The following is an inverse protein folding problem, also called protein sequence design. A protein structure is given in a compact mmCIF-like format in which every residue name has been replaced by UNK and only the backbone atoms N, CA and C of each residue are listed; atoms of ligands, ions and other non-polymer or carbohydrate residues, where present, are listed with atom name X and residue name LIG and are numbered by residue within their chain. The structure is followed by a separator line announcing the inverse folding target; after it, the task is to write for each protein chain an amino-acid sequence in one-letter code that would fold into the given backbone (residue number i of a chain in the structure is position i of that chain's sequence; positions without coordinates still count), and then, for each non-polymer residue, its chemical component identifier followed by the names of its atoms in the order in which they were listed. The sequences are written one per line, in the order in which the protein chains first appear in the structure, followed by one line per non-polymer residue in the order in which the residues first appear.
data_IF_936540937914
#
_entry.id   IF_936540937914
#
_cell.length_a   1.000
_cell.length_b   1.000
_cell.length_c   1.000
_cell.angle_alpha   90.00
_cell.angle_beta   90.00
_cell.angle_gamma   90.00
#
_symmetry.space_group_name_H-M   'P 1'
#
loop_
_entity.id
_entity.type
_entity.pdbx_description
1 polymer ?
#
# COMPACT_ATOMS: atom_id res chain seq x y z
N UNK A 1 27.15 24.18 -0.26
CA UNK A 1 26.75 24.41 -1.80
C UNK A 1 26.86 22.88 -2.48
N UNK A 2 25.33 22.14 -2.30
CA UNK A 2 25.79 21.01 -2.49
C UNK A 2 24.75 21.06 -4.21
N UNK A 3 26.36 20.20 -4.97
CA UNK A 3 25.85 20.66 -6.15
C UNK A 3 24.82 19.28 -6.13
N UNK A 4 23.48 20.16 -7.26
CA UNK A 4 22.90 18.83 -8.09
C UNK A 4 23.70 17.90 -8.98
N UNK A 5 23.52 16.50 -9.05
CA UNK A 5 24.12 16.09 -9.65
C UNK A 5 22.57 16.13 -10.51
N UNK A 6 22.95 16.60 -11.65
CA UNK A 6 22.34 15.85 -12.88
C UNK A 6 21.76 14.55 -12.85
N UNK A 7 20.91 14.18 -12.43
CA UNK A 7 20.32 12.52 -12.94
C UNK A 7 20.87 12.44 -14.35
N UNK A 8 21.53 11.35 -14.71
CA UNK A 8 21.90 10.55 -16.24
C UNK A 8 20.59 9.85 -16.42
N UNK A 9 20.02 9.71 -17.72
CA UNK A 9 19.05 8.52 -17.96
C UNK A 9 19.21 7.52 -17.96
N UNK A 10 20.22 7.16 -17.40
CA UNK A 10 20.77 5.71 -17.67
C UNK A 10 19.85 5.39 -15.99
N UNK A 11 19.14 5.70 -14.78
CA UNK A 11 18.28 5.58 -13.75
C UNK A 11 16.98 6.20 -13.67
N UNK A 12 16.74 6.36 -15.27
CA UNK A 12 15.47 6.60 -14.86
C UNK A 12 14.04 5.87 -15.98
N UNK A 13 13.33 5.03 -15.07
CA UNK A 13 12.78 4.41 -16.11
C UNK A 13 10.97 5.35 -16.20
N UNK A 14 10.67 5.68 -17.38
CA UNK A 14 9.41 6.68 -17.48
C UNK A 14 8.58 5.89 -18.40
N UNK A 15 7.22 6.22 -19.07
CA UNK A 15 6.45 6.46 -19.84
C UNK A 15 5.43 7.08 -19.70
N UNK A 16 4.79 7.64 -21.13
CA UNK A 16 3.54 8.62 -21.49
C UNK A 16 2.38 8.06 -20.92
N UNK A 17 2.08 6.79 -20.49
CA UNK A 17 0.80 6.05 -19.89
C UNK A 17 1.11 6.06 -18.96
N UNK A 18 -0.08 5.77 -18.13
CA UNK A 18 -0.13 4.92 -17.27
C UNK A 18 -0.32 3.66 -17.50
N UNK A 19 0.15 2.80 -15.79
CA UNK A 19 -0.11 1.49 -16.01
C UNK A 19 -1.54 0.80 -15.99
N UNK A 20 -1.50 -0.37 -17.10
CA UNK A 20 -2.50 -0.70 -17.76
C UNK A 20 -3.27 -1.93 -16.85
N UNK A 21 -1.96 -2.46 -16.14
CA UNK A 21 -1.99 -3.62 -15.33
C UNK A 21 -1.17 -3.41 -14.21
N UNK A 22 -0.91 -4.24 -13.30
CA UNK A 22 -0.50 -4.30 -11.80
C UNK A 22 1.23 -4.43 -11.99
N UNK A 23 1.56 -5.20 -12.98
CA UNK A 23 3.28 -5.60 -13.11
C UNK A 23 3.65 -4.27 -13.80
N UNK A 24 2.82 -3.19 -14.62
CA UNK A 24 3.12 -1.70 -15.56
C UNK A 24 3.72 -1.25 -13.95
N UNK A 25 3.18 -0.97 -13.04
CA UNK A 25 3.53 -0.09 -11.86
C UNK A 25 5.01 -0.04 -11.10
N UNK A 26 5.20 1.08 -10.99
CA UNK A 26 6.10 1.36 -10.35
C UNK A 26 6.47 1.10 -8.80
N UNK A 27 7.13 0.28 -8.42
CA UNK A 27 7.39 -0.05 -6.97
C UNK A 27 8.14 1.16 -6.05
N UNK A 28 7.81 1.57 -5.24
CA UNK A 28 8.46 2.06 -4.41
C UNK A 28 8.56 1.47 -2.49
N UNK A 29 9.81 1.59 -1.87
CA UNK A 29 9.64 1.08 -0.51
C UNK A 29 10.71 1.03 0.44
N UNK A 30 10.79 0.59 1.56
CA UNK A 30 12.06 1.05 2.11
C UNK A 30 12.22 -0.25 3.06
N UNK A 31 12.12 -1.53 2.33
CA UNK A 31 11.81 -2.72 3.03
C UNK A 31 10.96 -2.97 3.62
N UNK A 32 10.26 -2.45 4.41
CA UNK A 32 9.43 -3.08 5.15
C UNK A 32 8.09 -2.15 4.80
N UNK A 33 7.87 -1.81 4.43
CA UNK A 33 6.65 -0.65 3.63
C UNK A 33 6.68 -1.09 2.12
N UNK A 34 5.85 -1.39 0.95
CA UNK A 34 5.80 -1.45 -0.11
C UNK A 34 4.70 -0.67 -0.93
N UNK A 35 4.71 0.40 -1.74
CA UNK A 35 3.41 0.67 -2.42
C UNK A 35 3.83 0.50 -4.11
N UNK A 36 2.92 -0.16 -4.70
CA UNK A 36 2.69 0.26 -6.64
C UNK A 36 1.87 1.17 -7.26
N UNK A 37 3.02 1.91 -7.61
CA UNK A 37 2.03 3.25 -8.14
C UNK A 37 1.71 2.83 -9.92
N UNK A 38 0.21 2.89 -10.12
CA UNK A 38 -0.10 3.07 -11.59
C UNK A 38 0.39 3.91 -11.88
N UNK A 39 -0.17 5.15 -11.55
CA UNK A 39 -0.52 6.64 -12.46
C UNK A 39 -1.50 7.10 -12.90
N UNK A 40 -2.68 6.82 -12.87
CA UNK A 40 -4.05 7.23 -13.28
C UNK A 40 -4.08 8.46 -13.19
N UNK A 41 -4.32 9.69 -13.58
CA UNK A 41 -4.77 10.87 -13.92
C UNK A 41 -5.97 11.68 -13.07
N UNK A 42 -7.14 10.20 -12.95
CA UNK A 42 -8.55 10.88 -12.33
C UNK A 42 -8.44 9.44 -11.23
N UNK A 43 -8.03 8.40 -11.27
CA UNK A 43 -8.41 7.46 -10.35
C UNK A 43 -7.53 6.50 -9.98
N UNK A 44 -6.47 7.18 -8.74
CA UNK A 44 -5.06 6.34 -8.96
C UNK A 44 -5.50 5.35 -7.37
N UNK A 45 -4.93 4.06 -7.46
CA UNK A 45 -4.94 3.46 -6.61
C UNK A 45 -3.48 2.10 -6.59
N UNK A 46 -3.28 2.52 -5.43
CA UNK A 46 -1.77 2.27 -5.24
C UNK A 46 -2.10 1.10 -4.19
N UNK A 47 -1.45 0.06 -4.25
CA UNK A 47 -1.40 -1.09 -3.73
C UNK A 47 -0.32 -0.56 -2.66
N UNK A 48 -1.13 -0.90 -1.54
CA UNK A 48 0.19 -1.02 -0.41
C UNK A 48 0.14 -2.40 0.55
N UNK A 49 1.82 -2.42 0.87
CA UNK A 49 2.17 -4.00 1.00
C UNK A 49 2.94 -3.63 2.62
N UNK A 50 2.83 -4.61 3.25
CA UNK A 50 3.65 -4.37 4.58
C UNK A 50 4.55 -6.01 4.75
N UNK A 51 5.92 -5.93 4.82
CA UNK A 51 6.97 -7.02 4.70
C UNK A 51 6.30 -8.50 6.08
N UNK A 52 5.81 -8.14 6.87
CA UNK A 52 5.28 -9.15 8.02
C UNK A 52 3.79 -9.34 7.78
N UNK A 53 3.18 -8.94 6.52
CA UNK A 53 1.60 -9.30 6.63
C UNK A 53 1.52 -10.63 5.93
N UNK A 54 1.65 -11.76 6.12
CA UNK A 54 1.64 -13.37 6.09
C UNK A 54 0.56 -14.03 6.85
N UNK A 55 -0.37 -14.99 6.37
CA UNK A 55 -1.17 -15.46 7.18
C UNK A 55 -0.39 -16.71 7.94
N UNK A 56 -1.09 -16.97 9.06
CA UNK A 56 -0.48 -17.43 9.82
C UNK A 56 -1.31 -19.03 10.22
N UNK A 57 -1.30 -20.07 9.45
CA UNK A 57 -2.23 -20.59 9.60
C UNK A 57 -1.21 -22.18 10.03
N UNK A 58 -0.03 -22.12 9.56
CA UNK A 58 0.37 -23.19 10.17
C UNK A 58 1.95 -22.90 10.89
N UNK A 59 1.70 -22.97 12.47
CA UNK A 59 3.17 -23.32 13.28
C UNK A 59 4.23 -24.52 12.81
N UNK A 60 5.10 -24.14 12.53
CA UNK A 60 6.31 -25.44 12.79
C UNK A 60 5.93 -25.98 13.73
N UNK A 61 5.76 -26.76 14.18
CA UNK A 61 5.80 -27.82 15.41
C UNK A 61 7.51 -28.52 15.10
N UNK A 62 8.61 -28.16 15.35
CA UNK A 62 9.22 -29.62 16.34
C UNK A 62 8.71 -31.08 15.65
N UNK A 63 9.57 -31.72 14.85
CA UNK A 63 9.43 -32.91 14.66
C UNK A 63 10.42 -33.71 14.91
N UNK A 64 10.55 -34.70 16.01
CA UNK A 64 12.20 -35.51 15.77
C UNK A 64 12.14 -36.20 14.73
N UNK A 65 12.54 -36.66 14.01
CA UNK A 65 12.53 -36.97 12.45
C UNK A 65 14.48 -37.75 12.36
N UNK A 66 14.80 -37.41 13.79
CA UNK A 66 16.85 -37.67 13.86
C UNK A 66 16.64 -39.04 13.85
N UNK A 67 15.93 -39.92 14.78
CA UNK A 67 15.59 -41.31 14.97
C UNK A 67 15.97 -41.77 13.68
N UNK A 68 14.60 -41.81 12.79
CA UNK A 68 14.31 -42.75 11.98
C UNK A 68 15.76 -42.64 10.30
N UNK A 69 16.95 -41.64 10.79
CA UNK A 69 17.74 -41.53 9.36
C UNK A 69 18.91 -42.67 9.30
N UNK A 70 19.25 -43.23 10.61
CA UNK A 70 19.55 -44.74 10.59
C UNK A 70 19.54 -45.93 9.69
N UNK A 71 18.15 -45.82 9.89
CA UNK A 71 17.33 -47.13 9.61
C UNK A 71 17.23 -46.96 7.73
N UNK A 72 17.09 -45.76 7.60
CA UNK A 72 16.83 -44.79 5.78
C UNK A 72 17.97 -44.76 5.10
N UNK A 73 19.01 -44.51 5.84
CA UNK A 73 20.49 -44.95 5.24
C UNK A 73 20.53 -46.24 5.42
N UNK A 74 20.36 -46.95 5.61
CA UNK A 74 20.82 -48.27 5.86
C UNK A 74 20.12 -49.34 4.78
N UNK A 75 18.45 -48.90 4.44
CA UNK A 75 18.18 -49.30 3.22
C UNK A 75 18.14 -48.70 1.74
N UNK A 76 18.36 -47.27 1.91
CA UNK A 76 19.34 -46.94 0.67
C UNK A 76 20.98 -47.38 0.41
N UNK A 77 21.44 -48.05 1.45
CA UNK A 77 23.05 -48.64 1.01
C UNK A 77 22.84 -50.07 0.45
N UNK A 78 21.51 -50.74 1.15
CA UNK A 78 21.06 -51.93 0.38
C UNK A 78 20.60 -51.63 -0.69
N UNK A 79 19.99 -50.70 -1.50
CA UNK A 79 19.43 -50.66 -2.77
C UNK A 79 18.02 -50.68 -2.86
N UNK A 80 17.50 -50.84 -1.70
CA UNK A 80 16.38 -50.53 -1.18
C UNK A 80 15.56 -49.31 -1.33
N UNK A 81 15.29 -48.71 -2.65
CA UNK A 81 14.54 -47.27 -2.63
C UNK A 81 13.61 -47.11 -2.17
N UNK A 82 12.85 -47.93 -2.36
CA UNK A 82 11.40 -48.13 -2.17
C UNK A 82 10.75 -47.76 -1.13
N UNK A 83 11.16 -49.05 0.23
CA UNK A 83 11.14 -49.42 1.45
C UNK A 83 11.63 -48.13 2.01
N UNK A 84 13.22 -47.38 1.80
CA UNK A 84 13.65 -46.37 2.17
C UNK A 84 12.64 -44.80 2.03
N UNK A 85 11.91 -44.83 1.01
CA UNK A 85 10.95 -43.35 0.63
C UNK A 85 9.63 -44.27 1.09
N UNK A 86 9.11 -45.41 1.78
CA UNK A 86 7.90 -45.36 1.68
C UNK A 86 8.05 -45.12 3.53
N UNK A 87 9.58 -45.74 4.43
CA UNK A 87 9.56 -45.15 5.68
C UNK A 87 9.83 -43.26 5.99
N UNK A 88 10.52 -42.60 4.79
CA UNK A 88 10.89 -41.46 4.93
C UNK A 88 9.20 -40.98 4.81
N UNK A 89 8.49 -41.71 3.99
CA UNK A 89 7.06 -40.65 3.71
C UNK A 89 6.36 -40.93 4.80
N UNK A 90 6.03 -42.04 5.33
CA UNK A 90 5.75 -42.68 6.78
C UNK A 90 5.98 -41.81 8.01
N UNK A 91 7.26 -41.02 8.36
CA UNK A 91 8.02 -40.77 9.23
C UNK A 91 8.29 -39.29 9.04
N UNK A 92 8.84 -39.01 8.30
CA UNK A 92 9.02 -37.60 7.40
C UNK A 92 8.08 -37.39 6.58
N UNK A 93 6.97 -36.36 7.43
CA UNK A 93 5.86 -35.87 6.63
C UNK A 93 6.15 -35.11 5.34
N UNK A 94 6.03 -35.70 4.81
CA UNK A 94 5.78 -34.41 3.17
C UNK A 94 5.13 -33.40 4.14
N UNK A 95 6.13 -32.00 3.97
CA UNK A 95 5.15 -30.65 3.83
C UNK A 95 4.00 -30.95 3.25
N UNK A 96 3.72 -31.69 2.20
CA UNK A 96 3.01 -31.47 1.16
C UNK A 96 1.38 -31.98 1.46
N UNK A 97 0.78 -32.18 2.71
CA UNK A 97 -0.61 -31.70 2.50
C UNK A 97 -0.94 -30.18 2.10
N UNK A 98 -1.20 -29.98 1.18
CA UNK A 98 -1.43 -28.41 1.34
C UNK A 98 -0.47 -27.53 0.88
N UNK A 99 0.14 -26.87 -0.34
CA UNK A 99 0.95 -26.00 -0.09
C UNK A 99 0.79 -24.05 0.46
N UNK A 100 -0.57 -24.41 1.52
CA UNK A 100 -0.61 -23.55 2.11
C UNK A 100 0.23 -22.90 3.30
N UNK A 101 1.61 -22.97 2.97
CA UNK A 101 2.58 -22.33 3.44
C UNK A 101 2.04 -20.92 3.29
N UNK A 102 1.66 -20.15 4.96
CA UNK A 102 1.56 -19.21 5.38
C UNK A 102 1.36 -17.75 4.21
N UNK A 103 0.81 -17.37 3.59
CA UNK A 103 0.88 -16.89 2.74
C UNK A 103 0.82 -15.26 2.90
N UNK A 104 1.48 -14.75 2.11
CA UNK A 104 2.05 -13.27 1.91
C UNK A 104 1.32 -12.77 0.95
N UNK A 105 -0.17 -11.42 2.13
CA UNK A 105 -1.29 -11.33 1.47
C UNK A 105 -1.18 -9.31 1.39
N UNK A 106 -1.00 -8.46 0.58
CA UNK A 106 -1.64 -7.28 0.59
C UNK A 106 -1.86 -6.74 1.76
N UNK A 107 -1.85 -5.13 1.98
CA UNK A 107 -2.20 -4.63 3.33
C UNK A 107 -3.57 -4.37 2.63
N UNK A 108 -3.72 -3.30 1.64
CA UNK A 108 -4.81 -2.33 1.51
C UNK A 108 -4.62 -1.88 0.38
N UNK A 109 -5.50 -0.78 -0.44
CA UNK A 109 -5.07 -0.14 -1.38
C UNK A 109 -5.77 1.01 -0.82
N UNK A 110 -4.34 2.55 -1.27
CA UNK A 110 -4.94 4.04 -0.95
C UNK A 110 -5.40 4.19 -2.46
N UNK A 111 -6.80 4.87 -2.57
CA UNK A 111 -6.99 5.58 -3.46
C UNK A 111 -7.47 6.96 -3.21
N UNK A 112 -7.02 7.39 -4.38
CA UNK A 112 -6.90 9.23 -4.57
C UNK A 112 -7.54 9.32 -5.91
N UNK A 113 -9.08 9.79 -5.82
CA UNK A 113 -9.95 10.25 -6.73
C UNK A 113 -9.80 11.45 -6.87
N UNK A 114 -9.26 12.29 -7.92
CA UNK A 114 -8.86 13.87 -8.36
C UNK A 114 -9.99 14.16 -9.38
N UNK A 115 -10.83 15.64 -8.91
CA UNK A 115 -11.84 16.17 -9.63
C UNK A 115 -11.03 17.44 -10.04
N UNK A 116 -10.38 17.00 -11.09
CA UNK A 116 -10.16 17.89 -12.10
C UNK A 116 -11.08 19.24 -12.34
N UNK A 117 -10.43 20.75 -12.40
CA UNK A 117 -11.25 21.92 -12.87
C UNK A 117 -10.90 21.63 -14.59
N UNK A 118 -12.25 21.86 -15.24
CA UNK A 118 -12.64 22.03 -16.69
C UNK A 118 -12.55 20.32 -17.16
N UNK A 119 -13.70 20.49 -18.21
CA UNK A 119 -13.78 19.42 -19.17
C UNK A 119 -12.79 18.90 -20.22
N UNK A 120 -11.57 19.22 -19.66
CA UNK A 120 -10.52 18.91 -20.21
C UNK A 120 -9.80 17.17 -20.27
N UNK A 121 -9.29 16.94 -21.67
CA UNK A 121 -8.69 15.67 -21.96
C UNK A 121 -7.51 15.60 -20.95
N UNK A 122 -6.79 14.33 -20.68
CA UNK A 122 -5.62 14.77 -20.15
C UNK A 122 -4.54 14.37 -21.44
N UNK A 123 -3.38 15.67 -20.68
CA UNK A 123 -2.74 16.00 -21.79
C UNK A 123 -1.26 16.11 -21.15
N UNK A 124 -0.19 15.78 -22.02
CA UNK A 124 1.26 16.31 -21.57
C UNK A 124 1.70 15.51 -20.73
N UNK A 125 1.25 13.61 -20.63
CA UNK A 125 1.34 12.84 -19.41
C UNK A 125 2.85 12.21 -19.45
N UNK A 126 3.49 12.55 -18.61
CA UNK A 126 4.73 11.78 -18.15
C UNK A 126 4.64 10.92 -16.88
N UNK A 127 4.65 9.74 -16.46
CA UNK A 127 5.26 8.98 -15.14
C UNK A 127 6.74 8.51 -15.49
N UNK A 128 7.48 8.22 -14.35
CA UNK A 128 8.93 8.14 -13.90
C UNK A 128 9.38 7.58 -12.74
N UNK A 129 10.35 6.95 -12.84
CA UNK A 129 10.56 6.24 -11.50
C UNK A 129 12.20 6.45 -11.62
N UNK A 130 12.77 7.64 -10.91
CA UNK A 130 14.23 7.53 -10.42
C UNK A 130 14.71 6.51 -9.42
N UNK A 131 15.77 5.76 -10.21
CA UNK A 131 16.03 4.62 -9.14
C UNK A 131 17.00 5.16 -8.14
N UNK A 132 18.18 5.96 -8.40
CA UNK A 132 18.65 6.53 -7.39
C UNK A 132 18.36 7.40 -6.75
N UNK A 133 17.24 8.13 -6.94
CA UNK A 133 16.60 8.36 -5.38
C UNK A 133 15.42 7.86 -4.78
N UNK A 134 14.93 7.22 -5.21
CA UNK A 134 13.56 5.95 -5.55
C UNK A 134 12.55 6.73 -5.05
N UNK A 135 12.39 7.48 -6.21
CA UNK A 135 11.42 8.71 -6.09
C UNK A 135 10.60 8.43 -7.55
N UNK A 136 9.08 8.15 -7.59
CA UNK A 136 8.59 8.40 -8.77
C UNK A 136 7.87 9.72 -8.64
N UNK A 137 7.58 9.85 -10.11
CA UNK A 137 6.42 11.12 -10.13
C UNK A 137 5.56 11.17 -11.21
N UNK A 138 4.63 11.52 -11.82
CA UNK A 138 3.95 11.54 -12.44
C UNK A 138 3.54 13.21 -12.56
N UNK A 139 3.52 13.53 -13.92
CA UNK A 139 2.89 15.18 -14.73
C UNK A 139 1.73 14.89 -15.59
N UNK A 140 0.54 15.82 -15.42
CA UNK A 140 0.26 16.07 -16.50
C UNK A 140 -0.86 17.08 -16.35
N UNK A 141 -1.49 17.16 -17.67
CA UNK A 141 -2.01 18.40 -17.62
C UNK A 141 -3.87 18.22 -17.91
N UNK A 142 -4.93 18.58 -16.85
CA UNK A 142 -6.02 18.78 -17.52
C UNK A 142 -6.53 20.37 -17.09
N UNK A 143 -7.76 20.71 -18.48
CA UNK A 143 -7.96 22.18 -18.34
C UNK A 143 -7.51 23.04 -18.27
N UNK A 144 -5.85 22.70 -18.83
CA UNK A 144 -4.75 23.71 -19.20
C UNK A 144 -4.22 24.10 -17.79
N UNK A 145 -4.27 22.89 -16.82
CA UNK A 145 -3.59 23.37 -15.15
C UNK A 145 -2.63 21.82 -15.14
N UNK A 146 -1.31 22.23 -14.97
CA UNK A 146 -0.47 21.26 -14.66
C UNK A 146 -0.55 20.48 -13.49
N UNK A 147 -1.12 19.13 -13.14
CA UNK A 147 -0.68 18.60 -11.72
C UNK A 147 0.57 17.62 -11.97
N UNK A 148 1.02 17.45 -10.50
CA UNK A 148 2.02 16.92 -9.94
C UNK A 148 1.88 16.21 -8.82
N UNK A 149 2.49 14.62 -9.19
CA UNK A 149 2.45 14.10 -7.54
C UNK A 149 3.83 13.13 -7.71
N UNK A 150 4.32 13.49 -6.60
CA UNK A 150 5.35 13.08 -5.87
C UNK A 150 5.61 11.75 -4.91
N UNK A 151 6.29 10.64 -5.19
CA UNK A 151 6.22 9.35 -3.91
C UNK A 151 7.37 9.22 -3.95
N UNK A 152 7.28 8.51 -2.76
CA UNK A 152 9.05 7.96 -1.95
C UNK A 152 8.38 7.09 -0.89
N UNK A 153 8.87 5.99 -0.75
CA UNK A 153 8.68 5.89 0.81
C UNK A 153 9.91 6.31 1.82
N UNK A 154 10.00 6.72 2.81
CA UNK A 154 11.03 7.32 3.49
C UNK A 154 11.16 6.16 4.89
N UNK A 155 12.31 6.36 4.59
CA UNK A 155 13.05 4.59 5.39
C UNK A 155 13.22 5.49 6.92
N UNK A 156 13.69 6.31 7.15
CA UNK A 156 13.50 6.74 8.75
C UNK A 156 12.47 6.75 9.25
N UNK A 157 11.43 7.29 8.87
CA UNK A 157 10.06 7.72 9.49
C UNK A 157 9.06 6.35 9.39
N UNK A 158 9.08 5.32 8.60
CA UNK A 158 8.75 4.61 8.39
C UNK A 158 7.08 4.39 7.29
N UNK A 159 6.76 5.67 6.68
CA UNK A 159 5.63 6.34 5.49
C UNK A 159 5.89 6.09 4.43
N UNK A 160 4.58 6.27 3.55
CA UNK A 160 4.32 6.00 2.66
C UNK A 160 3.80 7.53 2.20
N UNK A 161 4.73 8.54 1.32
CA UNK A 161 4.35 10.21 1.12
C UNK A 161 3.63 9.82 -0.24
N UNK A 162 3.17 10.02 -0.45
CA UNK A 162 2.50 11.16 -1.58
C UNK A 162 2.24 12.55 -1.66
N UNK A 163 2.85 13.39 -2.30
CA UNK A 163 2.89 14.88 -2.80
C UNK A 163 1.91 14.82 -3.67
N UNK A 164 0.67 15.74 -3.87
CA UNK A 164 -0.46 16.04 -4.69
C UNK A 164 0.10 18.03 -5.06
N UNK A 165 0.42 18.52 -6.41
CA UNK A 165 0.73 19.91 -6.34
C UNK A 165 0.00 20.13 -7.82
N UNK A 166 -0.41 21.48 -7.62
CA UNK A 166 -0.68 21.90 -9.12
C UNK A 166 -0.19 23.47 -9.34
N UNK A 167 -0.08 23.71 -10.82
CA UNK A 167 0.36 24.82 -10.54
C UNK A 167 -0.79 26.33 -10.45
N UNK A 168 -1.58 26.37 -10.52
CA UNK A 168 -2.85 26.86 -10.30
C UNK A 168 -3.53 26.85 -8.56
N UNK A 169 -3.80 27.69 -8.31
CA UNK A 169 -4.03 27.94 -6.83
C UNK A 169 -6.24 27.73 -7.09
N UNK A 170 -6.03 26.61 -5.32
CA UNK A 170 -7.33 26.23 -5.67
C UNK A 170 -7.83 25.13 -6.58
N UNK A 171 -6.86 24.57 -7.51
CA UNK A 171 -7.14 23.84 -7.98
C UNK A 171 -6.92 22.13 -7.90
N UNK A 172 -6.23 21.56 -6.88
CA UNK A 172 -6.28 20.63 -6.25
C UNK A 172 -7.39 20.30 -5.62
N UNK A 173 -8.21 19.22 -6.07
CA UNK A 173 -9.61 18.91 -5.52
C UNK A 173 -10.06 17.36 -5.76
N UNK A 174 -10.10 16.90 -4.67
CA UNK A 174 -10.38 14.79 -5.12
C UNK A 174 -10.95 14.12 -3.39
N UNK A 175 -10.83 12.99 -3.85
CA UNK A 175 -11.05 12.24 -2.05
C UNK A 175 -10.41 11.26 -2.20
N UNK A 176 -9.78 10.74 -0.64
CA UNK A 176 -8.45 9.89 -0.27
C UNK A 176 -9.58 8.97 0.15
N UNK A 177 -9.67 7.88 0.21
CA UNK A 177 -9.76 6.42 0.93
C UNK A 177 -8.58 5.01 1.16
N UNK A 178 -9.08 4.52 1.88
CA UNK A 178 -8.25 2.72 1.99
C UNK A 178 -9.55 2.20 1.59
N UNK A 179 -9.51 0.95 0.71
CA UNK A 179 -9.85 0.05 0.73
C UNK A 179 -8.89 -1.27 0.56
N UNK A 180 -9.80 -2.39 0.91
CA UNK A 180 -9.01 -3.47 0.53
C UNK A 180 -9.91 -4.74 -0.21
N UNK A 181 -9.14 -5.62 -1.18
CA UNK A 181 -9.74 -6.84 -1.46
C UNK A 181 -10.67 -7.65 -0.49
N UNK A 182 -12.01 -8.27 -0.90
CA UNK A 182 -12.76 -8.71 0.12
C UNK A 182 -11.87 -10.20 0.30
N UNK A 183 -12.27 -10.73 1.18
CA UNK A 183 -11.53 -11.95 1.76
C UNK A 183 -12.56 -12.00 2.96
N UNK A 184 -12.81 -13.10 2.83
CA UNK A 184 -13.93 -13.66 3.31
C UNK A 184 -13.69 -14.48 4.81
N UNK A 185 -11.85 -14.41 5.33
CA UNK A 185 -11.48 -14.49 6.61
C UNK A 185 -10.66 -13.77 7.27
N UNK A 186 -11.20 -12.56 6.78
CA UNK A 186 -10.71 -11.27 7.27
C UNK A 186 -11.78 -10.43 7.40
N UNK A 187 -12.13 -9.57 8.96
CA UNK A 187 -12.79 -9.16 8.79
C UNK A 187 -12.44 -7.61 8.97
N UNK A 188 -12.85 -6.68 8.49
CA UNK A 188 -12.46 -5.68 8.11
C UNK A 188 -13.17 -3.95 8.70
N UNK A 189 -12.69 -3.23 9.21
CA UNK A 189 -13.05 -1.68 9.61
C UNK A 189 -12.37 -0.89 9.42
N UNK A 190 -13.14 -0.03 8.30
CA UNK A 190 -12.79 1.62 8.45
C UNK A 190 -13.21 2.71 8.86
N UNK A 191 -12.53 3.73 9.54
CA UNK A 191 -13.05 5.08 10.55
C UNK A 191 -12.42 6.47 9.93
N UNK A 192 -13.06 7.26 9.38
CA UNK A 192 -12.63 8.65 8.96
C UNK A 192 -12.74 9.66 10.44
N UNK A 193 -11.67 10.62 10.11
CA UNK A 193 -11.68 11.95 10.81
C UNK A 193 -11.07 12.66 9.95
N UNK A 194 -11.54 14.19 10.79
CA UNK A 194 -10.85 15.22 9.91
C UNK A 194 -9.29 14.99 9.35
N UNK A 195 -8.70 14.82 8.57
CA UNK A 195 -7.52 14.80 8.00
C UNK A 195 -7.00 13.05 8.27
N UNK A 196 -7.58 11.80 8.76
CA UNK A 196 -7.31 11.06 8.48
C UNK A 196 -7.86 10.48 8.14
N UNK A 197 -7.81 8.97 7.45
CA UNK A 197 -8.54 8.04 6.89
C UNK A 197 -7.92 6.13 7.96
N UNK A 198 -8.52 5.58 8.76
CA UNK A 198 -8.13 4.44 8.90
C UNK A 198 -8.67 3.20 8.21
N UNK A 199 -8.02 2.02 8.19
CA UNK A 199 -8.56 0.59 7.80
C UNK A 199 -7.93 -0.22 9.17
N UNK A 200 -8.72 -0.86 9.89
CA UNK A 200 -8.16 -2.17 10.23
C UNK A 200 -8.34 -3.45 10.07
N UNK A 201 -7.57 -4.21 9.98
CA UNK A 201 -8.38 -5.77 9.27
C UNK A 201 -7.72 -6.83 10.71
N UNK A 202 -8.80 -8.08 10.82
CA UNK A 202 -8.27 -9.48 11.60
C UNK A 202 -8.90 -10.18 11.20
N UNK A 203 -7.55 -11.48 10.68
CA UNK A 203 -7.79 -12.45 9.88
C UNK A 203 -8.37 -13.60 11.15
N UNK A 204 -9.18 -14.64 10.85
CA UNK A 204 -9.80 -15.92 11.79
C UNK A 204 -8.80 -16.28 12.22
N UNK A 205 -7.21 -16.63 11.87
CA UNK A 205 -6.33 -16.99 12.72
C UNK A 205 -5.91 -16.57 13.91
N UNK A 206 -6.39 -14.87 13.90
CA UNK A 206 -6.21 -13.80 14.84
C UNK A 206 -5.03 -12.89 14.46
N UNK A 207 -4.21 -12.91 13.31
CA UNK A 207 -3.55 -11.62 12.95
C UNK A 207 -4.33 -10.81 12.20
N UNK A 208 -3.39 -9.49 12.96
CA UNK A 208 -4.40 -7.83 12.67
C UNK A 208 -3.28 -7.15 12.11
N UNK A 209 -3.70 -6.13 11.23
CA UNK A 209 -3.11 -5.45 10.86
C UNK A 209 -4.26 -4.21 10.60
N UNK A 210 -3.33 -2.30 10.48
CA UNK A 210 -3.96 -1.44 9.94
C UNK A 210 -3.08 -0.62 9.27
N UNK A 211 -4.10 0.27 8.31
CA UNK A 211 -3.19 1.33 7.36
C UNK A 211 -3.95 2.38 8.53
N UNK A 212 -3.09 3.52 8.37
CA UNK A 212 -3.66 5.06 8.29
C UNK A 212 -3.49 6.06 6.83
N UNK A 213 -3.75 6.90 6.74
CA UNK A 213 -3.77 7.98 5.77
C UNK A 213 -3.93 9.22 6.40
N UNK A 214 -2.88 10.48 6.21
CA UNK A 214 -3.35 11.59 7.21
C UNK A 214 -3.23 12.48 6.12
N UNK A 215 -3.71 13.56 5.33
CA UNK A 215 -3.48 14.92 4.59
C UNK A 215 -3.05 15.82 5.45
N UNK A 216 -2.44 16.39 4.81
CA UNK A 216 -1.79 17.90 5.26
C UNK A 216 -1.77 18.41 4.43
N UNK A 217 -2.62 19.48 4.52
CA UNK A 217 -2.67 20.11 3.19
C UNK A 217 -2.36 21.76 3.48
N UNK A 218 -2.01 22.40 2.97
CA UNK A 218 -2.05 23.96 2.60
C UNK A 218 -2.55 24.83 1.78
N UNK A 219 -3.22 25.65 2.49
CA UNK A 219 -5.20 26.46 1.92
C UNK A 219 -6.04 25.42 1.96
N UNK A 220 -7.20 25.77 1.46
CA UNK A 220 -8.65 25.02 0.73
C UNK A 220 -8.99 24.73 2.13
N UNK A 221 -9.96 23.80 2.06
CA UNK A 221 -10.95 23.24 3.17
C UNK A 221 -11.07 21.80 3.33
N UNK A 222 -10.50 20.58 4.23
CA UNK A 222 -10.69 19.43 4.70
C UNK A 222 -12.21 19.31 4.74
N UNK A 223 -13.03 18.58 4.38
CA UNK A 223 -14.31 17.65 4.93
C UNK A 223 -14.13 16.44 5.13
N UNK A 224 -14.98 15.68 6.27
CA UNK A 224 -14.60 13.95 5.96
C UNK A 224 -16.60 13.36 4.68
N UNK A 225 -15.79 12.63 4.46
CA UNK A 225 -17.15 11.73 4.18
C UNK A 225 -17.10 10.77 4.70
N UNK A 226 -18.84 10.79 4.94
CA UNK A 226 -19.23 9.61 5.89
C UNK A 226 -19.60 8.24 4.82
N UNK A 227 -18.94 7.02 4.95
CA UNK A 227 -19.28 5.65 4.71
C UNK A 227 -19.05 5.23 5.39
N UNK A 228 -19.59 4.31 6.05
CA UNK A 228 -19.41 2.49 6.63
C UNK A 228 -19.08 1.59 5.72
N UNK A 229 -17.79 0.33 6.17
CA UNK A 229 -17.28 -0.42 5.46
C UNK A 229 -18.37 -1.47 5.98
N UNK A 230 -19.63 -1.73 4.92
CA UNK A 230 -20.12 -2.86 4.78
C UNK A 230 -19.74 -4.52 4.07
N UNK A 231 -19.43 -4.74 4.90
CA UNK A 231 -18.77 -6.83 4.17
C UNK A 231 -20.58 -6.65 3.20
N UNK A 232 -20.60 -7.51 2.28
CA UNK A 232 -21.39 -8.09 1.75
C UNK A 232 -21.64 -9.42 2.37
N UNK A 233 -23.23 -9.33 3.14
CA UNK A 233 -24.00 -10.46 3.23
C UNK A 233 -24.36 -11.33 1.70
N UNK A 234 -23.60 -12.45 1.73
CA UNK A 234 -24.65 -13.60 1.24
C UNK A 234 -23.61 -13.57 -0.21
N UNK A 235 -23.09 -14.65 -0.93
CA UNK A 235 -22.30 -15.00 -2.02
C UNK A 235 -22.94 -14.53 -3.28
N UNK A 236 -21.84 -14.08 -4.28
CA UNK A 236 -21.92 -14.13 -5.66
C UNK A 236 -22.59 -13.16 -6.52
N UNK A 237 -21.83 -12.06 -6.50
CA UNK A 237 -22.53 -11.45 -7.95
C UNK A 237 -21.20 -10.00 -8.09
N UNK A 238 -20.78 -10.52 -9.48
CA UNK A 238 -19.64 -9.63 -9.59
C UNK A 238 -20.19 -8.41 -10.01
N UNK A 239 -20.23 -7.06 -9.71
CA UNK A 239 -19.47 -5.65 -10.39
C UNK A 239 -19.12 -4.79 -9.11
N UNK A 240 -18.46 -3.81 -9.92
CA UNK A 240 -18.34 -2.34 -9.27
C UNK A 240 -18.03 -2.09 -7.61
N UNK A 241 -17.43 -0.81 -7.70
CA UNK A 241 -16.59 -0.58 -6.96
C UNK A 241 -17.38 -0.19 -5.41
N UNK A 242 -17.01 -0.21 -4.33
CA UNK A 242 -17.28 -0.51 -3.36
C UNK A 242 -16.43 0.30 -2.01
N UNK A 243 -16.64 1.79 -2.05
CA UNK A 243 -16.23 2.50 -1.45
C UNK A 243 -15.64 2.61 -0.21
N UNK A 244 -14.28 2.83 0.15
CA UNK A 244 -13.79 2.81 2.02
C UNK A 244 -14.46 4.43 2.46
N UNK A 245 -13.87 4.81 3.76
CA UNK A 245 -14.16 5.75 4.47
C UNK A 245 -13.06 6.51 3.67
N UNK A 246 -14.01 8.03 3.85
CA UNK A 246 -13.26 8.77 2.81
C UNK A 246 -12.67 10.26 3.85
N UNK A 247 -12.05 10.99 3.06
CA UNK A 247 -11.27 12.53 3.32
C UNK A 247 -11.42 13.22 2.00
N UNK A 248 -12.09 14.17 2.21
CA UNK A 248 -12.02 15.36 0.56
C UNK A 248 -10.53 16.66 0.93
N UNK A 249 -9.55 16.30 -0.74
CA UNK A 249 -9.00 16.96 -0.48
C UNK A 249 -9.18 18.46 -0.78
N UNK A 250 -8.53 19.69 -0.38
CA UNK A 250 -9.45 20.71 -0.45
C UNK A 250 -9.77 21.14 -1.24
N UNK A 251 -10.74 22.37 -1.59
CA UNK A 251 -11.49 23.06 -2.53
C UNK A 251 -11.66 24.44 -2.78
N UNK A 252 -11.87 25.25 -3.23
CA UNK A 252 -11.97 26.63 -3.09
C UNK A 252 -13.00 26.69 -1.99
N UNK A 253 -12.94 27.83 -1.05
CA UNK A 253 -14.20 28.14 0.21
C UNK A 253 -14.41 29.77 -0.50
N UNK A 254 -14.93 30.59 -0.50
CA UNK A 254 -15.38 31.94 -1.15
C UNK A 254 -14.91 33.02 0.34
N UNK A 255 -13.37 33.03 0.47
CA UNK A 255 -13.09 34.39 0.84
C UNK A 255 -11.55 34.17 0.29
N UNK A 256 -11.02 35.70 -0.17
CA UNK A 256 -10.22 36.50 -0.29
C UNK A 256 -8.98 35.89 -1.46
N UNK A 257 -8.92 37.06 -2.43
CA UNK A 257 -7.43 36.77 -3.22
C UNK A 257 -6.09 36.51 -2.27
N UNK A 258 -5.50 35.60 -2.40
CA UNK A 258 -4.12 35.30 -2.33
C UNK A 258 -3.29 35.14 -3.48
N UNK A 259 -2.51 36.18 -4.15
CA UNK A 259 -1.36 36.11 -4.91
C UNK A 259 -0.34 35.38 -4.64
N UNK A 260 0.19 34.20 -5.03
CA UNK A 260 0.83 33.38 -4.87
C UNK A 260 1.37 32.14 -4.81
N UNK A 261 1.59 31.35 -6.24
CA UNK A 261 2.20 30.08 -6.07
C UNK A 261 1.00 28.86 -5.88
N UNK A 262 0.89 28.33 -6.71
CA UNK A 262 0.44 26.68 -6.34
C UNK A 262 -0.33 25.82 -4.64
N UNK A 263 -1.08 24.84 -4.66
CA UNK A 263 -2.19 24.07 -3.76
C UNK A 263 -0.62 22.89 -3.78
N UNK A 264 -0.79 22.41 -3.24
CA UNK A 264 -0.10 21.52 -2.25
C UNK A 264 -0.21 20.57 -1.06
N UNK A 265 -0.32 19.13 -1.08
CA UNK A 265 -1.48 18.32 -0.43
C UNK A 265 -0.49 17.42 0.11
N UNK A 266 -0.02 17.46 1.01
CA UNK A 266 0.90 15.60 1.43
C UNK A 266 -0.10 14.91 2.06
N UNK A 267 -0.19 13.77 1.44
CA UNK A 267 -0.49 12.40 2.33
C UNK A 267 0.41 11.32 2.39
N UNK A 268 0.54 10.90 3.78
CA UNK A 268 0.93 10.18 4.88
C UNK A 268 0.28 9.13 5.10
N UNK A 269 0.32 8.23 4.55
CA UNK A 269 0.40 6.26 4.75
C UNK A 269 1.32 5.81 4.96
N UNK A 270 0.89 5.19 6.03
CA UNK A 270 1.65 4.40 7.63
C UNK A 270 0.49 2.97 7.60
N UNK A 271 1.79 1.93 8.11
CA UNK A 271 1.03 0.70 8.64
C UNK A 271 1.67 0.63 9.76
N UNK A 272 0.78 1.64 11.05
CA UNK A 272 1.63 1.21 12.18
C UNK A 272 2.34 0.35 12.45
N UNK A 273 3.25 0.31 13.40
CA UNK A 273 3.65 -0.49 13.87
C UNK A 273 2.63 -0.59 15.55
N UNK A 274 2.13 -1.32 15.16
CA UNK A 274 0.81 -1.70 16.40
C UNK A 274 1.80 -2.78 17.32
N UNK A 275 1.49 -2.45 18.53
CA UNK A 275 2.20 -2.76 19.94
C UNK A 275 1.20 -4.17 19.95
N UNK A 276 1.48 -5.17 19.12
CA UNK A 276 -0.04 -6.35 19.73
C UNK A 276 1.14 -7.68 18.72
N UNK A 277 2.26 -7.08 18.42
CA UNK A 277 3.33 -8.65 17.90
C UNK A 277 4.11 -8.98 19.22
N UNK A 278 3.76 -8.18 20.22
CA UNK A 278 4.68 -9.10 21.05
C UNK A 278 4.29 -8.18 22.79
N UNK A 279 4.10 -9.08 23.83
CA UNK A 279 4.06 -8.65 25.47
C UNK A 279 4.24 -7.30 25.26
N UNK A 280 3.17 -6.64 26.37
CA UNK A 280 2.90 -5.68 27.60
C UNK A 280 3.98 -4.37 27.03
N UNK A 281 3.29 -3.36 27.23
CA UNK A 281 3.87 -1.93 27.91
C UNK A 281 3.95 -0.80 26.49
N UNK A 282 3.09 0.21 26.32
CA UNK A 282 2.76 1.25 25.24
C UNK A 282 4.08 2.06 24.88
N UNK A 283 4.08 2.93 23.83
CA UNK A 283 4.31 4.38 24.16
C UNK A 283 3.04 5.43 23.00
N UNK A 284 2.98 6.14 23.16
CA UNK A 284 2.30 7.73 23.13
C UNK A 284 3.16 8.09 21.63
N UNK A 285 2.86 8.70 20.47
CA UNK A 285 3.43 9.01 19.52
C UNK A 285 3.19 11.02 19.87
N UNK A 286 4.01 11.15 20.32
CA UNK A 286 4.22 12.50 20.83
C UNK A 286 5.10 13.37 19.35
N UNK A 287 3.54 14.44 19.31
CA UNK A 287 4.03 15.71 18.22
C UNK A 287 5.21 16.45 18.68
N UNK A 288 6.40 16.41 18.14
CA UNK A 288 7.43 16.98 18.23
C UNK A 288 8.72 17.01 17.35
N UNK A 289 8.14 17.34 15.50
CA UNK A 289 9.27 17.66 14.63
C UNK A 289 8.46 18.18 13.06
N UNK A 290 7.67 18.75 13.29
CA UNK A 290 8.12 20.06 11.78
C UNK A 290 8.02 21.37 12.20
N UNK A 291 8.95 22.48 12.51
CA UNK A 291 9.18 23.56 11.95
C UNK A 291 9.66 23.67 11.02
#
# INVERSE_FOLDING_TARGET
MESARETTDAHLLWSNHPAKEWAECYPIGNGRLGAMIPGSPEMERIGLNHDLLWREYWTYKSRDAAENLAEIRALCAKGKWDEASELMLQRVHLTGEGLYVNSYVPACDLGIRMFHRGDGEIESYRRSLDMEKGIAEIVYQAGGIEYRRTYFCDWKTGVVVVRLSSDRAGSLCGEVSLSRLLDPECVVTGQSKLGEVRLTGKFEEGKRFAAAVRVLQRGGRLTNGNREYRQPEGGRTFQEEREGDRVRLPGRGDDGDLGGKGSRVHLLASIPRTKWFLSSRSPRITSRMIR
#
